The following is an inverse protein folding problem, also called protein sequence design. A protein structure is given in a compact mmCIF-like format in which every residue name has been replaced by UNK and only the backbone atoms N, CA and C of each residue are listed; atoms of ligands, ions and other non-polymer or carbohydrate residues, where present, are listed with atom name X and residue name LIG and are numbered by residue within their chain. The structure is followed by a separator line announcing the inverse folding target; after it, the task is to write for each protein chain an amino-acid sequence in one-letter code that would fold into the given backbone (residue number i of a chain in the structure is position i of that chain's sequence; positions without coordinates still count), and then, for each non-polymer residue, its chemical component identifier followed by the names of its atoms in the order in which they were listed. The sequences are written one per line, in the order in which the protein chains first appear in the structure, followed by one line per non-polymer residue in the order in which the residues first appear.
data_IF_174076206259
#
_entry.id   IF_174076206259
#
_cell.length_a   1.000
_cell.length_b   1.000
_cell.length_c   1.000
_cell.angle_alpha   90.00
_cell.angle_beta   90.00
_cell.angle_gamma   90.00
#
_symmetry.space_group_name_H-M   'P 1'
#
loop_
_entity.id
_entity.type
_entity.pdbx_description
1 polymer ?
#
# COMPACT_ATOMS: atom_id res chain seq x y z
N UNK A 1 -6.18 -6.34 5.82
CA UNK A 1 -5.66 -7.43 6.73
C UNK A 1 -6.50 -8.25 7.32
N UNK A 2 -5.48 -9.32 7.02
CA UNK A 2 -6.18 -11.00 7.25
C UNK A 2 -6.57 -11.03 8.67
N UNK A 3 -8.30 -11.25 8.10
CA UNK A 3 -9.12 -10.94 9.60
C UNK A 3 -9.34 -9.64 10.12
N UNK A 4 -9.06 -8.45 10.02
CA UNK A 4 -9.31 -7.86 10.68
C UNK A 4 -10.28 -6.43 9.29
N UNK A 5 -11.58 -5.92 9.99
CA UNK A 5 -12.55 -5.80 8.94
C UNK A 5 -11.78 -4.08 9.03
N UNK A 6 -11.63 -2.76 7.53
CA UNK A 6 -11.43 -1.69 7.41
C UNK A 6 -9.76 -1.69 7.56
N UNK A 7 -9.26 -2.07 7.98
CA UNK A 7 -7.86 -2.09 8.80
C UNK A 7 -6.95 -2.65 6.70
N UNK A 8 -6.24 -2.04 6.02
CA UNK A 8 -4.93 -1.98 5.15
C UNK A 8 -3.75 -1.37 5.88
N UNK A 9 -2.64 -2.07 5.02
CA UNK A 9 -1.46 -1.67 5.07
C UNK A 9 -0.87 -1.03 3.88
N UNK A 10 -0.65 0.13 3.79
CA UNK A 10 0.23 0.94 3.10
C UNK A 10 1.75 2.01 2.85
N UNK A 11 2.25 0.63 2.99
CA UNK A 11 3.63 0.52 3.16
C UNK A 11 4.45 0.03 2.32
N UNK A 12 6.12 -0.12 2.21
CA UNK A 12 6.49 -1.33 1.64
C UNK A 12 7.08 -2.61 2.60
N UNK A 13 6.34 -3.05 3.62
CA UNK A 13 5.54 -4.55 3.82
C UNK A 13 4.52 -5.28 2.84
N UNK A 14 4.02 -4.25 2.09
CA UNK A 14 3.24 -5.31 1.28
C UNK A 14 3.72 -5.89 0.07
N UNK A 15 4.66 -5.28 0.02
CA UNK A 15 5.71 -5.83 -1.33
C UNK A 15 6.03 -7.37 -1.09
N UNK A 16 5.72 -8.48 -1.94
CA UNK A 16 6.02 -9.69 -1.91
C UNK A 16 7.30 -10.13 -2.03
N UNK A 17 8.13 -9.23 -2.60
CA UNK A 17 9.51 -9.22 -2.61
C UNK A 17 10.31 -7.94 -2.99
N UNK A 18 11.24 -7.76 -2.09
CA UNK A 18 12.31 -6.60 -2.48
C UNK A 18 12.36 -6.62 -4.35
N UNK A 19 12.08 -5.42 -4.52
CA UNK A 19 12.04 -4.71 -5.95
C UNK A 19 13.39 -4.40 -6.53
N UNK A 20 13.81 -4.09 -7.60
CA UNK A 20 14.74 -3.78 -8.41
C UNK A 20 14.97 -2.29 -8.58
N UNK A 21 13.98 -1.56 -8.30
CA UNK A 21 13.44 -0.18 -8.37
C UNK A 21 13.67 0.94 -7.27
N UNK A 22 13.85 2.04 -6.88
CA UNK A 22 13.97 2.72 -5.92
C UNK A 22 12.92 2.26 -5.03
N UNK A 23 12.73 1.85 -3.50
CA UNK A 23 11.87 1.24 -2.70
C UNK A 23 10.97 2.72 -2.52
N UNK A 24 11.88 3.73 -2.37
CA UNK A 24 10.77 5.03 -1.47
C UNK A 24 9.96 5.59 -2.90
N UNK A 25 10.44 5.86 -3.71
CA UNK A 25 9.35 5.96 -4.92
C UNK A 25 8.13 5.17 -4.85
N UNK A 26 8.20 3.46 -5.04
CA UNK A 26 7.27 2.55 -4.95
C UNK A 26 6.56 2.67 -3.50
N UNK A 27 6.62 3.12 -2.12
CA UNK A 27 6.03 3.33 -1.31
C UNK A 27 5.38 4.58 -1.48
N UNK A 28 6.08 5.31 -1.36
CA UNK A 28 5.14 6.71 -1.77
C UNK A 28 3.54 6.33 -2.73
N UNK A 29 3.99 6.04 -4.27
CA UNK A 29 3.01 5.19 -4.76
C UNK A 29 1.90 4.22 -3.78
N UNK A 30 2.12 3.39 -3.20
CA UNK A 30 1.61 2.19 -2.30
C UNK A 30 0.22 3.43 -1.42
N UNK A 31 1.16 4.21 -1.29
CA UNK A 31 0.42 4.92 0.19
C UNK A 31 -0.89 6.11 -1.05
N UNK A 32 -0.10 6.59 -2.35
CA UNK A 32 -1.21 7.84 -2.76
C UNK A 32 -2.36 6.59 -3.41
N UNK A 33 -1.95 5.69 -3.82
CA UNK A 33 -3.16 4.68 -4.35
C UNK A 33 -4.29 3.78 -3.31
N UNK A 34 -3.55 3.92 -2.15
CA UNK A 34 -4.49 3.32 -1.12
C UNK A 34 -5.28 4.53 -0.55
N UNK A 35 -4.70 5.46 -0.37
CA UNK A 35 -5.39 7.14 -0.13
C UNK A 35 -6.59 7.08 -1.40
N UNK A 36 -6.59 6.75 -2.33
CA UNK A 36 -7.17 6.84 -3.71
C UNK A 36 -8.66 5.82 -3.17
N UNK A 37 -8.47 4.53 -2.78
CA UNK A 37 -9.00 3.55 -2.96
C UNK A 37 -10.14 4.05 -1.47
N UNK A 38 -9.42 4.85 -0.20
CA UNK A 38 -10.07 4.77 0.92
C UNK A 38 -11.48 6.46 0.48
N UNK A 39 -10.44 7.10 0.10
CA UNK A 39 -11.61 8.23 -0.75
C UNK A 39 -12.60 8.03 -1.19
N UNK A 40 -12.68 6.88 -2.11
CA UNK A 40 -13.76 6.28 -3.63
C UNK A 40 -14.28 5.35 -2.81
N UNK A 41 -14.26 4.69 -1.56
CA UNK A 41 -14.85 3.83 -0.99
C UNK A 41 -14.44 2.53 -0.77
N UNK A 42 -13.37 1.75 -1.41
CA UNK A 42 -12.69 0.85 -1.82
C UNK A 42 -12.38 -0.37 -0.74
#
# INVERSE_FOLDING_TARGET
VHGLEGIRVADASIMPNCIRANTNVTTMVIGERIADFIRHGD
#
